data_IF_329977766715
#
_entry.id   IF_329977766715
#
_cell.length_a   1.000
_cell.length_b   1.000
_cell.length_c   1.000
_cell.angle_alpha   90.00
_cell.angle_beta   90.00
_cell.angle_gamma   90.00
#
_symmetry.space_group_name_H-M   'P 1'
#
loop_
_entity.id
_entity.type
_entity.pdbx_description
1 polymer ?
#
# COMPACT_ATOMS: atom_id res chain seq x y z
N UNK A 1 -10.35 10.82 -8.32
CA UNK A 1 -10.65 11.83 -8.32
C UNK A 1 -10.01 12.35 -7.17
N UNK A 2 -11.41 12.68 -6.61
CA UNK A 2 -11.66 13.06 -4.93
C UNK A 2 -10.07 12.68 -4.25
N UNK A 3 -9.90 11.73 -3.86
CA UNK A 3 -8.65 11.32 -3.08
C UNK A 3 -7.56 11.65 -3.91
N UNK A 4 -6.98 11.68 -5.05
CA UNK A 4 -6.09 12.43 -5.67
C UNK A 4 -5.92 12.88 -5.82
N UNK A 5 -6.85 14.64 -5.68
CA UNK A 5 -6.84 15.61 -5.28
C UNK A 5 -6.81 15.99 -4.05
N UNK A 6 -7.47 15.56 -3.40
CA UNK A 6 -7.24 15.65 -1.97
C UNK A 6 -6.14 15.22 -1.04
N UNK A 7 -5.67 14.63 -1.38
CA UNK A 7 -3.80 14.06 -0.59
C UNK A 7 -2.74 14.61 -1.81
N UNK A 8 -2.99 15.20 -2.77
CA UNK A 8 -1.90 15.48 -3.85
C UNK A 8 -0.74 16.21 -3.14
N UNK A 9 -1.03 16.59 -2.02
CA UNK A 9 0.07 17.56 -1.23
C UNK A 9 0.72 16.67 -0.61
N UNK A 10 0.31 15.14 -0.11
CA UNK A 10 0.93 14.80 0.77
C UNK A 10 2.12 13.71 -0.05
N UNK A 11 3.26 12.97 0.67
CA UNK A 11 4.44 12.03 -0.21
C UNK A 11 3.74 10.82 -0.70
N UNK A 12 2.37 11.22 -1.23
CA UNK A 12 1.80 9.48 -1.41
C UNK A 12 1.24 9.03 -3.20
N UNK A 13 0.84 8.24 -3.65
CA UNK A 13 0.44 8.07 -5.17
C UNK A 13 -0.77 7.36 -5.31
N UNK A 14 -1.66 7.79 -5.56
CA UNK A 14 -2.66 7.06 -6.02
C UNK A 14 -2.83 6.73 -7.10
N UNK A 15 -3.48 5.23 -7.28
CA UNK A 15 -3.72 4.46 -8.68
C UNK A 15 -2.58 4.54 -9.50
N UNK A 16 -1.42 4.26 -9.65
CA UNK A 16 -0.66 4.16 -10.15
C UNK A 16 -0.97 3.42 -12.02
N UNK A 17 -0.98 3.90 -12.88
CA UNK A 17 -1.26 3.30 -14.04
C UNK A 17 -0.77 3.98 -15.27
N UNK A 18 -0.62 2.74 -16.23
CA UNK A 18 -0.22 3.52 -17.60
C UNK A 18 -1.07 4.53 -18.40
N UNK A 19 -1.64 5.63 -18.15
CA UNK A 19 -2.43 6.33 -18.61
C UNK A 19 -2.86 6.30 -20.09
N UNK A 20 -1.60 5.98 -20.84
CA UNK A 20 -1.72 5.91 -22.59
C UNK A 20 -2.02 4.32 -22.76
N UNK A 21 -1.52 3.42 -22.06
CA UNK A 21 -1.77 1.72 -22.54
C UNK A 21 -2.58 1.15 -21.78
N UNK A 22 -3.48 1.62 -20.68
CA UNK A 22 -3.86 0.89 -19.97
C UNK A 22 -5.25 1.72 -19.47
N UNK A 23 -6.64 1.00 -19.27
CA UNK A 23 -7.58 2.01 -19.36
C UNK A 23 -8.30 1.02 -17.26
N UNK A 24 -8.02 1.42 -16.24
CA UNK A 24 -8.81 1.06 -15.02
C UNK A 24 -10.20 0.67 -15.12
N UNK A 25 -10.74 -0.20 -14.04
CA UNK A 25 -11.99 -0.37 -13.84
C UNK A 25 -12.35 0.04 -12.82
N UNK A 26 -11.74 0.91 -11.95
CA UNK A 26 -11.69 2.19 -10.87
C UNK A 26 -12.52 0.93 -9.63
N UNK A 27 -12.33 -0.08 -9.81
CA UNK A 27 -12.86 -0.86 -8.22
C UNK A 27 -12.36 -0.47 -7.25
N UNK A 28 -11.02 0.00 -6.66
CA UNK A 28 -10.38 0.48 -5.78
C UNK A 28 -9.40 1.43 -5.84
N UNK A 29 -9.84 2.47 -5.07
CA UNK A 29 -8.60 3.23 -4.57
C UNK A 29 -7.22 2.77 -3.98
N UNK A 30 -6.59 2.45 -4.45
CA UNK A 30 -5.77 2.39 -4.32
C UNK A 30 -4.22 3.70 -3.80
N UNK A 31 -3.60 2.94 -2.70
CA UNK A 31 -2.87 4.59 -2.82
C UNK A 31 -1.16 4.10 -2.21
N UNK A 32 -0.49 4.69 -2.31
CA UNK A 32 0.82 3.81 -1.96
C UNK A 32 2.27 5.40 -1.18
N UNK A 33 2.35 5.06 -0.18
CA UNK A 33 2.91 6.16 0.39
C UNK A 33 4.33 6.01 -0.40
N UNK A 34 5.27 6.90 -0.45
CA UNK A 34 6.43 7.04 -1.26
C UNK A 34 7.48 6.83 0.16
N UNK A 35 8.66 6.07 -0.41
CA UNK A 35 9.59 5.33 0.40
C UNK A 35 10.06 5.90 1.40
N UNK A 36 10.73 7.32 1.37
CA UNK A 36 11.04 8.55 2.08
C UNK A 36 10.06 8.77 3.11
N UNK A 37 8.73 8.63 2.94
CA UNK A 37 7.73 8.94 3.87
C UNK A 37 6.94 7.86 4.75
N UNK A 38 7.63 6.40 4.44
CA UNK A 38 7.65 5.95 5.06
C UNK A 38 8.02 5.83 6.83
N UNK A 39 6.77 5.42 7.87
CA UNK A 39 7.35 5.36 9.16
C UNK A 39 8.64 4.09 9.17
N UNK A 40 9.16 3.86 10.21
CA UNK A 40 9.93 2.68 10.58
C UNK A 40 8.73 1.67 11.15
N UNK A 41 8.48 -0.33 10.84
CA UNK A 41 7.74 -0.82 10.91
C UNK A 41 8.71 -1.83 11.24
N UNK A 42 8.31 -2.39 12.26
CA UNK A 42 8.67 -3.83 12.90
C UNK A 42 7.79 -4.67 12.68
N UNK A 43 8.02 -5.85 12.76
CA UNK A 43 7.29 -7.17 13.13
C UNK A 43 7.07 -7.29 14.33
N UNK A 44 6.03 -7.27 15.19
CA UNK A 44 5.73 -7.41 16.28
C UNK A 44 5.41 -9.04 16.40
N UNK A 45 5.56 -9.82 17.49
CA UNK A 45 4.54 -11.03 17.95
C UNK A 45 3.20 -11.76 16.89
N UNK A 46 2.42 -10.47 16.83
CA UNK A 46 0.49 -10.69 16.03
C UNK A 46 0.74 -9.65 14.95
N UNK A 47 1.26 -8.92 14.96
CA UNK A 47 0.92 -7.20 14.21
C UNK A 47 2.23 -6.69 14.09
N UNK A 48 2.14 -5.74 13.11
CA UNK A 48 3.23 -4.79 12.92
C UNK A 48 3.18 -3.75 13.88
N UNK A 49 4.43 -3.35 13.79
CA UNK A 49 4.46 -2.25 14.77
C UNK A 49 4.58 -1.14 13.90
N UNK A 50 4.54 -0.04 14.04
CA UNK A 50 4.87 1.63 13.68
C UNK A 50 5.53 2.69 14.60
N UNK A 51 6.39 3.12 14.51
CA UNK A 51 6.96 4.26 14.98
C UNK A 51 6.67 5.60 14.63
N UNK A 52 5.62 6.25 14.95
CA UNK A 52 5.12 7.36 14.42
C UNK A 52 5.85 8.85 14.43
N UNK A 53 6.62 9.18 13.16
CA UNK A 53 7.17 10.17 12.95
C UNK A 53 7.08 11.34 12.33
N UNK A 54 7.22 12.66 12.40
CA UNK A 54 6.27 13.45 11.94
C UNK A 54 6.51 13.79 10.64
N UNK A 55 5.95 13.71 9.70
CA UNK A 55 6.07 13.70 7.90
C UNK A 55 6.09 12.47 7.09
N UNK A 56 5.64 11.08 8.27
CA UNK A 56 6.08 9.96 7.72
C UNK A 56 4.69 9.08 8.45
N UNK A 57 4.20 8.40 7.42
CA UNK A 57 3.60 7.20 7.80
C UNK A 57 3.60 5.74 7.49
N UNK A 58 3.00 5.08 7.70
CA UNK A 58 2.60 4.11 7.27
C UNK A 58 1.26 3.35 7.14
N UNK A 59 0.80 2.22 6.00
CA UNK A 59 -0.03 1.45 5.96
C UNK A 59 -1.48 1.01 6.88
N UNK A 60 -0.06 0.26 8.33
CA UNK A 60 -1.09 0.02 9.37
C UNK A 60 -1.50 0.97 10.46
N UNK A 61 -0.83 2.13 10.50
CA UNK A 61 -0.93 3.59 11.21
C UNK A 61 -2.88 3.88 10.37
N UNK A 62 -2.47 4.19 8.69
CA UNK A 62 -3.46 4.74 8.50
C UNK A 62 -4.89 4.28 8.14
N UNK A 63 -4.22 2.57 7.87
CA UNK A 63 -5.92 1.49 8.43
C UNK A 63 -6.33 1.51 9.92
N UNK A 64 -5.20 1.64 11.05
CA UNK A 64 -6.26 1.67 12.21
C UNK A 64 -6.72 3.34 12.30
N UNK A 65 -6.24 4.47 11.70
CA UNK A 65 -6.78 5.63 11.71
C UNK A 65 -8.25 5.73 11.30
N UNK A 66 -8.10 4.97 10.20
CA UNK A 66 -9.47 4.95 9.34
C UNK A 66 -11.11 4.12 10.22
N UNK A 67 -9.87 2.78 10.72
CA UNK A 67 -10.83 1.54 11.85
C UNK A 67 -11.61 2.61 12.79
N UNK A 68 -10.70 3.38 13.12
CA UNK A 68 -10.88 4.41 14.66
C UNK A 68 -12.07 4.94 14.28
N UNK A 69 -12.20 5.26 12.81
CA UNK A 69 -13.60 6.42 12.48
C UNK A 69 -14.72 5.41 11.75
N UNK A 70 -14.86 4.47 11.85
CA UNK A 70 -16.07 3.44 11.67
C UNK A 70 -15.61 3.06 10.26
N UNK A 71 -14.42 3.70 9.28
CA UNK A 71 -14.34 3.36 7.38
C UNK A 71 -13.52 2.06 7.77
N UNK A 72 -13.51 1.47 6.36
CA UNK A 72 -12.94 0.51 6.37
C UNK A 72 -11.98 0.27 5.19
N UNK A 73 -10.82 0.37 5.59
CA UNK A 73 -9.69 0.36 4.64
C UNK A 73 -8.83 -0.81 4.48
N UNK A 74 -8.09 -1.24 3.68
CA UNK A 74 -7.57 -2.68 3.26
C UNK A 74 -5.88 -2.21 3.52
N UNK A 75 -4.96 -3.88 3.67
CA UNK A 75 -3.85 -3.55 2.79
C UNK A 75 -3.80 -3.86 1.53
N UNK A 76 -3.18 -3.81 0.73
CA UNK A 76 -2.44 -4.20 -0.51
C UNK A 76 -2.68 -5.68 -0.56
N UNK A 77 -3.16 -6.62 -1.46
CA UNK A 77 -2.55 -8.32 -1.57
C UNK A 77 -1.23 -8.41 -1.43
N UNK A 78 -1.30 -9.41 -0.36
CA UNK A 78 0.04 -9.93 -0.26
C UNK A 78 0.51 -10.79 -1.34
N UNK A 79 1.64 -10.62 -2.20
CA UNK A 79 1.80 -11.35 -3.28
C UNK A 79 1.90 -12.81 -2.99
N UNK A 80 2.12 -13.82 -4.06
CA UNK A 80 1.74 -15.20 -3.67
C UNK A 80 3.27 -15.87 -3.02
N UNK A 81 4.60 -15.23 -3.54
CA UNK A 81 5.88 -15.54 -3.28
C UNK A 81 6.38 -15.31 -1.89
N UNK A 82 5.35 -14.45 -1.38
CA UNK A 82 5.42 -14.12 0.44
C UNK A 82 4.67 -14.67 1.57
N UNK A 83 3.55 -15.60 0.44
CA UNK A 83 2.68 -16.65 1.63
C UNK A 83 3.69 -17.47 2.36
N UNK A 84 3.64 -17.41 2.99
CA UNK A 84 4.26 -18.99 3.77
C UNK A 84 4.20 -20.24 2.97
N UNK A 85 3.19 -20.93 2.79
CA UNK A 85 3.28 -21.88 1.58
C UNK A 85 3.56 -22.17 0.47
N UNK A 86 3.92 -20.47 0.23
CA UNK A 86 4.81 -21.24 -1.22
C UNK A 86 6.52 -20.47 -1.52
N UNK A 87 6.53 -20.40 0.17
CA UNK A 87 8.21 -20.13 0.53
C UNK A 87 9.55 -21.03 0.01
N UNK A 88 8.94 -22.37 -0.64
CA UNK A 88 9.82 -22.78 -1.03
C UNK A 88 9.81 -23.22 -2.37
N UNK A 89 8.63 -22.23 -3.14
CA UNK A 89 8.26 -22.62 -4.74
C UNK A 89 9.75 -21.38 -5.29
N UNK A 90 10.13 -21.67 -6.38
CA UNK A 90 10.93 -21.30 -7.15
C UNK A 90 10.34 -19.63 -7.60
N UNK A 91 10.68 -19.24 -7.34
CA UNK A 91 10.40 -17.74 -8.21
C UNK A 91 11.17 -17.27 -9.57
N UNK A 92 10.90 -17.07 -10.58
CA UNK A 92 10.91 -16.77 -12.02
C UNK A 92 11.11 -15.20 -12.35
N UNK A 93 12.02 -14.44 -12.31
CA UNK A 93 12.28 -12.82 -12.96
C UNK A 93 11.93 -13.48 -14.07
N UNK A 94 11.29 -11.74 -14.93
CA UNK A 94 11.84 -11.20 -16.25
C UNK A 94 12.29 -12.02 -17.20
N UNK A 95 13.86 -11.86 -16.66
CA UNK A 95 15.39 -12.23 -17.37
C UNK A 95 15.26 -13.61 -17.38
N UNK A 96 14.26 -14.45 -16.65
CA UNK A 96 14.05 -15.98 -17.13
C UNK A 96 15.61 -16.94 -16.42
N UNK A 97 16.53 -15.93 -15.44
CA UNK A 97 17.77 -16.83 -14.98
C UNK A 97 17.89 -17.03 -13.80
N UNK A 98 16.84 -16.31 -13.13
CA UNK A 98 16.34 -15.85 -11.36
C UNK A 98 15.32 -16.79 -11.42
N UNK A 99 15.48 -18.36 -10.87
CA UNK A 99 14.93 -19.27 -9.87
C UNK A 99 15.42 -19.24 -8.28
N UNK A 100 15.00 -18.47 -7.64
CA UNK A 100 15.23 -18.25 -6.30
C UNK A 100 13.56 -19.40 -5.08
N UNK A 101 14.27 -19.94 -4.33
CA UNK A 101 13.93 -20.71 -3.37
C UNK A 101 13.31 -20.19 -2.00
N UNK A 102 13.21 -18.90 -2.04
CA UNK A 102 12.53 -18.45 -0.78
C UNK A 102 11.82 -17.15 -1.15
N UNK A 103 10.89 -16.62 -0.47
CA UNK A 103 10.36 -15.12 -0.83
C UNK A 103 11.56 -14.02 -0.33
N UNK A 104 12.05 -14.74 0.25
CA UNK A 104 12.97 -13.72 0.43
C UNK A 104 14.41 -13.51 -0.70
N UNK A 105 14.04 -14.64 -1.57
CA UNK A 105 15.39 -14.11 -2.49
C UNK A 105 14.78 -14.02 -4.09
N UNK A 106 15.37 -12.54 -4.54
CA UNK A 106 14.76 -12.22 -5.88
C UNK A 106 16.49 -12.45 -6.48
N UNK A 107 16.05 -12.97 -7.56
CA UNK A 107 17.53 -13.25 -8.38
C UNK A 107 17.78 -12.29 -9.47
N UNK A 108 18.79 -12.06 -9.63
CA UNK A 108 18.65 -10.73 -10.47
C UNK A 108 18.87 -9.32 -9.79
N UNK A 109 19.13 -8.38 -10.55
CA UNK A 109 19.23 -6.35 -10.11
C UNK A 109 17.58 -6.38 -9.65
N UNK A 110 16.87 -6.89 -9.72
CA UNK A 110 15.46 -6.13 -9.60
C UNK A 110 14.62 -5.81 -8.76
N UNK A 111 14.20 -4.77 -8.34
CA UNK A 111 13.30 -4.43 -7.61
C UNK A 111 12.21 -5.27 -7.18
N UNK A 112 11.29 -6.19 -6.35
CA UNK A 112 10.41 -6.43 -6.12
C UNK A 112 9.16 -5.60 -6.25
N UNK A 113 8.33 -5.47 -6.97
CA UNK A 113 7.87 -3.79 -7.54
C UNK A 113 6.81 -5.35 -6.77
N UNK A 114 5.85 -6.05 -6.40
CA UNK A 114 4.83 -6.81 -5.60
C UNK A 114 5.13 -6.44 -4.32
N UNK A 115 6.23 -7.14 -3.80
CA UNK A 115 6.59 -6.89 -2.68
C UNK A 115 6.92 -5.50 -1.53
N UNK A 116 7.27 -4.31 -2.96
CA UNK A 116 7.29 -3.16 -2.53
C UNK A 116 5.69 -2.40 -2.25
N UNK A 117 5.17 -2.54 -3.41
CA UNK A 117 3.89 -2.45 -3.20
C UNK A 117 2.83 -2.84 -2.14
N UNK A 118 3.08 -4.02 -1.51
CA UNK A 118 2.36 -4.61 -0.43
C UNK A 118 3.14 -4.04 0.80
N UNK A 119 4.02 -3.50 0.58
CA UNK A 119 5.05 -2.68 2.37
C UNK A 119 4.33 -1.74 2.27
N UNK A 120 4.00 -0.62 0.86
CA UNK A 120 3.74 0.64 1.39
C UNK A 120 2.34 1.27 0.90
N UNK A 121 1.54 -0.13 0.50
CA UNK A 121 0.48 -0.23 -0.33
C UNK A 121 -0.83 0.09 0.60
N UNK A 122 -2.20 0.57 0.50
CA UNK A 122 -3.46 0.78 1.07
C UNK A 122 -4.55 0.52 -0.04
N UNK A 123 -5.51 0.28 0.45
CA UNK A 123 -6.82 0.42 -0.01
C UNK A 123 -8.17 1.36 0.28
N UNK A 124 -8.04 2.35 0.22
CA UNK A 124 -8.76 3.24 0.70
C UNK A 124 -10.76 2.86 0.72
N UNK A 125 -11.32 3.50 1.39
CA UNK A 125 -12.71 3.22 1.09
C UNK A 125 -13.20 3.53 -0.10
N UNK A 126 -14.08 2.50 -0.82
CA UNK A 126 -14.36 2.76 -2.24
C UNK A 126 -15.27 2.63 -2.69
N UNK A 127 -16.76 2.65 -1.36
CA UNK A 127 -17.58 1.99 -2.27
C UNK A 127 -18.52 3.31 -2.66
N UNK A 128 -19.77 2.96 -3.92
CA UNK A 128 -20.08 3.63 -4.86
C UNK A 128 -21.07 4.52 -4.24
N UNK A 129 -21.36 4.25 -2.78
CA UNK A 129 -22.38 4.94 -1.86
C UNK A 129 -21.70 5.99 -1.48
N UNK A 130 -20.90 6.19 -1.07
CA UNK A 130 -20.30 7.06 0.10
C UNK A 130 -20.15 8.35 -0.55
N UNK A 131 -20.58 9.36 0.23
CA UNK A 131 -20.99 10.67 0.02
C UNK A 131 -19.44 11.46 -0.18
N UNK A 132 -19.35 12.57 -0.61
CA UNK A 132 -18.35 13.47 -0.93
C UNK A 132 -17.61 13.72 0.38
N UNK A 133 -18.64 13.69 1.50
CA UNK A 133 -18.70 14.07 3.33
C UNK A 133 -17.37 13.61 3.46
N UNK A 134 -18.58 11.88 3.58
CA UNK A 134 -17.37 11.20 3.70
C UNK A 134 -16.04 10.77 3.40
N UNK A 135 -15.75 11.05 2.01
CA UNK A 135 -14.55 10.94 1.45
C UNK A 135 -13.60 11.76 1.71
N UNK A 136 -14.21 12.99 2.23
CA UNK A 136 -13.52 14.40 2.97
C UNK A 136 -12.96 13.88 4.53
N UNK A 137 -13.58 13.20 4.92
CA UNK A 137 -13.12 12.86 6.58
C UNK A 137 -12.07 11.62 6.39
N UNK A 138 -11.84 11.21 5.42
CA UNK A 138 -10.63 10.07 5.25
C UNK A 138 -9.59 10.64 4.40
N UNK A 139 -9.74 11.78 3.84
CA UNK A 139 -8.94 12.01 3.20
C UNK A 139 -8.12 13.55 4.72
N UNK A 140 -8.62 13.89 5.27
CA UNK A 140 -8.65 14.55 6.60
C UNK A 140 -7.96 13.76 7.81
N UNK A 141 -8.32 12.49 7.87
CA UNK A 141 -7.44 11.47 8.69
C UNK A 141 -6.23 11.12 8.43
N UNK A 142 -6.46 11.16 7.23
CA UNK A 142 -4.89 10.90 5.99
C UNK A 142 -3.75 11.67 6.35
N UNK A 143 -4.67 12.99 6.29
CA UNK A 143 -3.43 14.21 6.22
C UNK A 143 -2.88 14.00 7.90
N UNK A 144 -3.85 14.06 9.21
CA UNK A 144 -3.10 13.60 10.46
C UNK A 144 -2.28 12.62 10.30
N UNK A 145 -2.15 11.57 9.82
CA UNK A 145 -0.97 10.58 9.80
C UNK A 145 0.53 11.01 9.42
N UNK A 146 0.74 12.50 8.70
CA UNK A 146 1.50 12.75 8.17
C UNK A 146 2.24 13.50 9.25
N UNK A 147 1.05 14.20 10.08
CA UNK A 147 1.21 15.85 11.41
C UNK A 147 1.98 15.15 12.51
#
# INVERSE_FOLDING_TARGET
ERYERGLADLPVKMNPWDREKSQPNFWLSCMMIDEEAMAPMERGDKDYLYKSEKGKSSPQEILEAISAFGAEGRPIWKPMHLQPMYGNNPFVTVEGNGRGRSNAYIAGSGVDVGADIFKRGLCLPSDNKMTKEQQDVIIEIIHRCFQ
#
